data_IF_893497107719
#
_entry.id   IF_893497107719
#
_cell.length_a   1.000
_cell.length_b   1.000
_cell.length_c   1.000
_cell.angle_alpha   90.00
_cell.angle_beta   90.00
_cell.angle_gamma   90.00
#
_symmetry.space_group_name_H-M   'P 1'
#
loop_
_entity.id
_entity.type
_entity.pdbx_description
1 polymer ?
#
# COMPACT_ATOMS: atom_id res chain seq x y z
N UNK A 1 -14.62 19.80 53.94
CA UNK A 1 -13.56 19.75 52.96
C UNK A 1 -14.31 19.13 51.57
N UNK A 2 -14.02 19.75 50.83
CA UNK A 2 -14.52 19.52 49.46
C UNK A 2 -13.46 19.05 48.65
N UNK A 3 -13.40 17.83 47.96
CA UNK A 3 -12.38 17.34 46.92
C UNK A 3 -13.21 16.79 45.89
N UNK A 4 -13.81 18.13 44.85
CA UNK A 4 -14.27 17.56 43.81
C UNK A 4 -13.23 17.05 42.75
N UNK A 5 -12.95 16.02 42.46
CA UNK A 5 -12.46 15.94 40.98
C UNK A 5 -12.91 15.59 39.84
N UNK A 6 -13.03 16.33 38.92
CA UNK A 6 -14.14 16.27 37.91
C UNK A 6 -12.90 15.45 36.98
N UNK A 7 -13.22 14.07 36.38
CA UNK A 7 -12.49 13.26 35.47
C UNK A 7 -12.22 13.74 34.32
N UNK A 8 -11.66 14.40 33.67
CA UNK A 8 -11.84 15.15 32.01
C UNK A 8 -11.93 14.21 31.52
N UNK A 9 -12.98 13.90 30.33
CA UNK A 9 -13.94 13.15 29.19
C UNK A 9 -13.52 13.78 28.09
N UNK A 10 -12.12 13.57 28.36
CA UNK A 10 -11.45 13.82 26.50
C UNK A 10 -11.54 12.75 25.60
N UNK A 11 -12.68 13.22 24.69
CA UNK A 11 -13.48 13.03 23.51
C UNK A 11 -11.94 12.31 22.89
N UNK A 12 -11.93 10.91 22.22
CA UNK A 12 -10.85 10.33 20.91
C UNK A 12 -10.63 11.95 20.07
N UNK A 13 -9.87 12.05 19.81
CA UNK A 13 -10.08 12.95 18.62
C UNK A 13 -10.67 12.33 17.39
N UNK A 14 -10.93 10.93 17.09
CA UNK A 14 -11.81 10.52 16.70
C UNK A 14 -13.21 11.08 16.69
N UNK A 15 -13.00 10.91 17.78
CA UNK A 15 -14.82 11.04 17.93
C UNK A 15 -15.25 12.43 17.59
N UNK A 16 -14.24 13.15 18.36
CA UNK A 16 -14.45 15.12 18.32
C UNK A 16 -14.58 15.28 16.47
N UNK A 17 -14.03 14.29 15.79
CA UNK A 17 -13.85 14.57 14.41
C UNK A 17 -14.90 14.17 13.47
N UNK A 18 -15.86 12.63 14.54
CA UNK A 18 -17.12 12.46 13.85
C UNK A 18 -17.97 12.99 14.31
N UNK A 19 -18.15 13.41 15.32
CA UNK A 19 -19.15 14.85 15.82
C UNK A 19 -19.16 16.23 15.45
N UNK A 20 -17.94 16.11 14.79
CA UNK A 20 -17.71 17.85 14.12
C UNK A 20 -17.94 17.57 12.39
N UNK A 21 -17.78 16.43 11.62
CA UNK A 21 -17.62 16.53 10.59
C UNK A 21 -18.54 15.68 10.00
N UNK A 22 -19.46 14.82 10.76
CA UNK A 22 -19.99 13.49 10.14
C UNK A 22 -19.38 12.01 10.13
N UNK A 23 -20.20 10.70 9.77
CA UNK A 23 -19.03 10.29 9.16
C UNK A 23 -18.88 10.00 7.69
N UNK A 24 -17.90 10.54 6.81
CA UNK A 24 -17.59 10.72 5.81
C UNK A 24 -17.85 9.58 4.82
N UNK A 25 -18.82 9.52 3.78
CA UNK A 25 -18.86 8.53 2.78
C UNK A 25 -17.62 8.13 2.00
N UNK A 26 -17.59 7.03 1.47
CA UNK A 26 -16.27 6.45 0.93
C UNK A 26 -16.09 7.56 -0.54
N UNK A 27 -17.15 8.09 -1.00
CA UNK A 27 -17.50 9.00 -2.23
C UNK A 27 -16.66 10.56 -1.43
N UNK A 28 -17.24 11.00 -0.04
CA UNK A 28 -17.12 11.84 0.77
C UNK A 28 -15.66 11.85 0.99
N UNK A 29 -14.68 10.84 1.35
CA UNK A 29 -13.06 10.63 1.75
C UNK A 29 -12.51 10.53 0.21
N UNK A 30 -13.01 10.60 -0.71
CA UNK A 30 -12.83 10.39 -1.70
C UNK A 30 -12.58 11.77 -2.74
N UNK A 31 -13.27 12.16 -2.61
CA UNK A 31 -13.53 13.72 -2.83
C UNK A 31 -12.52 14.84 -1.86
N UNK A 32 -12.67 14.61 -0.59
CA UNK A 32 -11.60 15.37 0.13
C UNK A 32 -10.42 14.93 0.07
N UNK A 33 -9.81 13.65 -0.22
CA UNK A 33 -8.48 13.53 -0.65
C UNK A 33 -7.84 14.26 -1.86
N UNK A 34 -8.90 14.06 -2.59
CA UNK A 34 -8.56 15.21 -4.23
C UNK A 34 -8.96 17.06 -4.26
N UNK A 35 -9.36 16.73 -3.19
CA UNK A 35 -9.97 18.42 -3.14
C UNK A 35 -9.26 18.98 -2.16
N UNK A 36 -8.66 19.12 -1.37
CA UNK A 36 -7.80 19.54 -0.19
C UNK A 36 -6.85 19.88 -1.21
N UNK A 37 -6.44 19.76 -2.10
CA UNK A 37 -4.76 19.94 -2.50
C UNK A 37 -5.00 20.85 -4.11
N UNK A 38 -6.41 20.74 -4.61
CA UNK A 38 -6.07 21.17 -6.04
C UNK A 38 -4.95 20.83 -6.78
N UNK A 39 -4.28 19.55 -6.31
CA UNK A 39 -3.48 18.67 -7.01
C UNK A 39 -3.84 17.48 -7.67
N UNK A 40 -3.97 17.39 -8.83
CA UNK A 40 -4.13 15.92 -9.45
C UNK A 40 -2.68 15.25 -9.39
N UNK A 41 -2.92 14.73 -8.55
CA UNK A 41 -2.08 13.85 -8.26
C UNK A 41 -1.08 13.05 -9.38
N UNK A 42 -0.15 13.75 -9.93
CA UNK A 42 0.39 13.55 -11.20
C UNK A 42 1.20 12.13 -10.89
N UNK A 43 0.51 10.80 -11.95
CA UNK A 43 1.69 9.35 -11.82
C UNK A 43 2.82 9.77 -11.58
N UNK A 44 3.39 9.04 -10.64
CA UNK A 44 4.89 9.07 -10.83
C UNK A 44 5.76 9.06 -11.92
N UNK A 45 6.16 9.87 -12.33
CA UNK A 45 6.76 10.22 -13.93
C UNK A 45 7.54 8.28 -14.04
N UNK A 46 7.13 7.79 -15.18
CA UNK A 46 7.39 6.49 -15.43
C UNK A 46 9.24 6.43 -15.48
N UNK A 47 9.32 7.41 -15.54
CA UNK A 47 11.08 8.14 -16.07
C UNK A 47 11.72 8.65 -15.19
N UNK A 48 11.31 8.52 -13.76
CA UNK A 48 11.80 9.07 -12.54
C UNK A 48 13.39 8.68 -12.45
N UNK A 49 14.13 9.12 -11.60
CA UNK A 49 15.06 8.63 -12.11
C UNK A 49 15.32 7.57 -10.31
N UNK A 50 15.99 6.57 -10.73
CA UNK A 50 17.03 5.52 -9.89
C UNK A 50 17.54 6.05 -8.83
N UNK A 51 16.74 5.36 -7.26
CA UNK A 51 17.67 5.57 -6.24
C UNK A 51 19.11 5.69 -6.37
N UNK A 52 19.68 6.93 -5.97
CA UNK A 52 20.66 7.14 -5.93
C UNK A 52 21.74 6.02 -4.34
N UNK A 53 22.33 5.36 -4.55
CA UNK A 53 22.91 4.54 -3.45
C UNK A 53 22.00 3.34 -3.91
N UNK A 54 21.48 3.36 -4.65
CA UNK A 54 20.19 2.18 -4.60
C UNK A 54 18.62 1.84 -3.70
N UNK A 55 18.19 0.99 -3.98
CA UNK A 55 17.00 0.62 -2.99
C UNK A 55 18.04 -0.76 -1.89
N UNK A 56 16.76 -0.05 -0.55
CA UNK A 56 16.83 -0.43 0.95
C UNK A 56 15.59 -1.00 1.15
N UNK A 57 15.04 -2.25 2.10
CA UNK A 57 13.94 -2.18 2.64
C UNK A 57 13.15 -1.50 3.39
N UNK A 58 11.91 -1.47 2.78
CA UNK A 58 10.97 -0.57 2.73
C UNK A 58 10.87 0.34 1.82
N UNK A 59 11.71 0.53 0.88
CA UNK A 59 11.55 1.67 -0.38
C UNK A 59 10.06 1.10 -0.97
N UNK A 60 9.41 2.44 -1.00
CA UNK A 60 8.45 2.52 -2.08
C UNK A 60 8.70 3.12 -3.38
N UNK A 61 8.82 2.62 -4.23
CA UNK A 61 9.00 2.86 -5.87
C UNK A 61 8.10 1.45 -6.99
N UNK A 62 8.14 1.81 -7.77
CA UNK A 62 7.35 1.16 -8.89
C UNK A 62 8.69 0.08 -9.18
N UNK A 63 7.64 -1.37 -9.22
CA UNK A 63 8.05 -2.85 -9.15
C UNK A 63 9.00 -2.84 -10.52
N UNK A 64 9.32 -2.03 -11.56
CA UNK A 64 10.27 -2.15 -12.77
C UNK A 64 11.69 -1.82 -12.15
N UNK A 65 12.03 -0.96 -11.29
CA UNK A 65 12.95 -0.15 -10.07
C UNK A 65 13.53 -1.21 -9.18
N UNK A 66 12.72 -1.93 -8.50
CA UNK A 66 13.23 -1.97 -7.49
C UNK A 66 13.40 -3.78 -7.41
N UNK A 67 12.63 -4.95 -8.19
CA UNK A 67 12.94 -6.36 -8.50
C UNK A 67 14.40 -6.17 -8.99
N UNK A 68 15.26 -5.67 -10.00
CA UNK A 68 16.14 -5.65 -10.38
C UNK A 68 17.71 -5.76 -9.19
N UNK A 69 18.35 -6.96 -8.82
CA UNK A 69 19.22 -6.50 -8.07
C UNK A 69 20.18 -5.65 -8.28
N UNK A 70 20.77 -5.37 -9.36
CA UNK A 70 21.36 -4.05 -9.86
C UNK A 70 20.96 -2.93 -9.36
N UNK A 71 19.71 -2.10 -9.27
CA UNK A 71 19.20 -1.48 -8.60
C UNK A 71 19.48 -1.11 -6.91
N UNK A 72 20.04 -2.45 -6.52
CA UNK A 72 19.56 -2.33 -4.76
C UNK A 72 21.12 -2.20 -4.24
N UNK A 73 21.09 -1.41 -3.01
CA UNK A 73 22.02 -1.05 -2.17
C UNK A 73 22.67 -2.32 -1.70
N UNK A 74 23.47 -2.26 -1.53
CA UNK A 74 24.53 -3.32 -0.74
C UNK A 74 23.91 -3.97 0.30
N UNK A 75 24.18 -5.60 0.30
CA UNK A 75 23.36 -5.69 1.42
C UNK A 75 21.42 -6.06 1.67
N UNK A 76 21.54 -5.49 -0.09
CA UNK A 76 19.63 -5.63 0.03
C UNK A 76 19.00 -6.54 -1.34
N UNK A 77 19.97 -6.78 -1.64
CA UNK A 77 20.06 -7.79 -2.98
C UNK A 77 19.38 -9.53 -2.43
N UNK A 78 18.19 -9.53 -2.94
CA UNK A 78 17.61 -11.01 -3.43
C UNK A 78 18.95 -12.27 -3.18
N UNK A 79 19.54 -12.06 -2.55
CA UNK A 79 20.66 -12.86 -2.13
C UNK A 79 21.06 -13.88 -1.26
N UNK A 80 21.69 -15.05 -0.68
CA UNK A 80 21.14 -15.85 0.78
C UNK A 80 21.83 -14.53 1.65
N UNK A 81 23.17 -13.99 1.06
CA UNK A 81 24.56 -13.19 1.89
C UNK A 81 23.75 -11.82 2.14
N UNK A 82 22.32 -11.25 1.50
CA UNK A 82 21.61 -9.94 1.88
C UNK A 82 20.13 -10.22 2.63
N UNK A 83 20.28 -11.43 2.85
CA UNK A 83 18.77 -11.64 3.82
C UNK A 83 17.72 -12.17 2.50
N UNK A 84 17.71 -12.53 1.56
CA UNK A 84 16.96 -12.60 0.56
C UNK A 84 16.26 -11.36 0.26
N UNK A 85 15.99 -10.35 0.02
CA UNK A 85 15.13 -9.23 0.15
C UNK A 85 14.25 -9.15 -1.28
N UNK A 86 13.14 -9.04 -1.09
CA UNK A 86 11.96 -8.84 -2.55
C UNK A 86 11.02 -7.72 -2.92
N UNK A 87 10.72 -7.72 -4.20
CA UNK A 87 10.27 -6.20 -4.27
C UNK A 87 8.77 -6.57 -4.11
N UNK A 88 7.46 -6.77 -3.14
CA UNK A 88 6.13 -7.02 -3.44
C UNK A 88 5.52 -5.89 -3.80
N UNK A 89 4.70 -6.41 -4.74
CA UNK A 89 3.53 -5.66 -5.18
C UNK A 89 2.14 -5.01 -4.04
N UNK A 90 1.99 -3.99 -4.02
CA UNK A 90 0.75 -3.59 -3.20
C UNK A 90 -0.42 -3.84 -3.09
N UNK A 91 -1.08 -3.78 -4.13
CA UNK A 91 -1.96 -5.09 -4.55
C UNK A 91 -1.61 -6.09 -5.36
N UNK A 92 -2.25 -7.41 -4.75
CA UNK A 92 -1.84 -8.84 -5.29
C UNK A 92 -1.97 -8.36 -6.71
N UNK A 93 -0.68 -8.58 -7.79
CA UNK A 93 -0.33 -9.02 -8.89
C UNK A 93 -1.34 -9.65 -10.13
N UNK A 94 -1.76 -10.84 -9.26
CA UNK A 94 -2.40 -11.42 -10.16
C UNK A 94 -4.10 -11.08 -10.46
N UNK A 95 -4.39 -10.69 -9.29
CA UNK A 95 -5.68 -10.20 -9.10
C UNK A 95 -5.84 -8.94 -9.79
N UNK A 96 -5.00 -8.12 -9.51
CA UNK A 96 -4.76 -6.94 -10.69
C UNK A 96 -4.89 -7.17 -11.93
N UNK A 97 -4.09 -8.10 -12.97
CA UNK A 97 -4.27 -8.66 -14.02
C UNK A 97 -5.48 -8.74 -14.27
N UNK A 98 -6.34 -9.52 -13.75
CA UNK A 98 -8.01 -10.14 -13.84
C UNK A 98 -8.81 -9.09 -13.75
N UNK A 99 -8.69 -8.18 -12.94
CA UNK A 99 -9.44 -6.91 -12.82
C UNK A 99 -9.49 -6.01 -13.95
N UNK A 100 -8.11 -5.66 -14.14
CA UNK A 100 -7.96 -4.93 -15.57
C UNK A 100 -8.49 -5.48 -16.71
N UNK A 101 -8.13 -7.15 -16.96
CA UNK A 101 -8.74 -7.80 -17.79
C UNK A 101 -9.96 -7.61 -17.93
N UNK A 102 -10.93 -7.53 -16.87
CA UNK A 102 -12.50 -7.61 -16.73
C UNK A 102 -12.84 -6.21 -17.03
N UNK A 103 -12.30 -5.29 -16.27
CA UNK A 103 -12.65 -3.57 -16.38
C UNK A 103 -12.31 -3.02 -17.57
N UNK A 104 -11.33 -3.39 -18.71
CA UNK A 104 -10.78 -3.13 -19.76
C UNK A 104 -9.99 -2.22 -19.35
N UNK A 105 -9.09 -1.98 -18.57
CA UNK A 105 -7.97 -1.37 -17.68
C UNK A 105 -6.84 -1.75 -18.61
N UNK A 106 -5.26 -0.37 -18.59
CA UNK A 106 -4.45 -1.06 -18.95
C UNK A 106 -3.19 -1.43 -17.62
N UNK A 107 -3.82 -2.18 -17.31
CA UNK A 107 -2.50 -3.05 -15.57
C UNK A 107 -1.49 -3.41 -16.36
N UNK A 108 -0.19 -2.44 -15.53
CA UNK A 108 1.10 -2.93 -16.01
C UNK A 108 1.91 -3.68 -14.54
N UNK A 109 2.42 -5.20 -14.37
CA UNK A 109 3.12 -5.33 -13.20
C UNK A 109 4.49 -4.52 -12.88
N UNK A 110 5.14 -4.31 -14.02
CA UNK A 110 6.26 -3.22 -14.18
C UNK A 110 6.16 -2.06 -13.68
N UNK A 111 5.21 -1.47 -13.68
CA UNK A 111 4.64 0.23 -12.89
C UNK A 111 3.75 0.02 -11.76
N UNK A 112 3.20 -1.43 -11.63
CA UNK A 112 2.54 -1.02 -10.64
C UNK A 112 3.58 -0.61 -9.02
N UNK A 113 2.95 -0.03 -7.76
CA UNK A 113 3.88 0.54 -6.96
C UNK A 113 4.10 -0.94 -6.22
N UNK A 114 5.49 -1.26 -5.55
CA UNK A 114 5.70 -1.33 -4.57
C UNK A 114 6.09 -1.53 -3.39
N UNK A 115 6.52 -2.38 -2.61
CA UNK A 115 7.56 -1.98 -1.53
C UNK A 115 8.78 -3.62 -1.48
N UNK A 116 9.76 -2.68 -0.96
CA UNK A 116 10.85 -3.62 -1.11
C UNK A 116 11.18 -4.30 0.71
N UNK A 117 10.79 -5.72 0.62
CA UNK A 117 10.72 -6.35 1.98
C UNK A 117 12.03 -7.86 1.73
N UNK A 118 12.39 -7.88 3.40
CA UNK A 118 12.47 -9.33 3.60
C UNK A 118 12.11 -10.32 2.78
N UNK A 119 12.38 -11.28 2.61
CA UNK A 119 11.42 -12.40 2.04
C UNK A 119 12.26 -14.20 2.75
N UNK A 120 12.93 -14.55 3.92
CA UNK A 120 13.11 -15.52 4.66
C UNK A 120 11.64 -15.78 5.02
N UNK A 121 11.68 -16.76 5.65
CA UNK A 121 10.75 -17.77 6.32
C UNK A 121 10.33 -16.82 7.49
N UNK A 122 9.31 -16.67 7.53
CA UNK A 122 8.76 -15.58 9.05
C UNK A 122 9.11 -14.01 8.82
N UNK A 123 9.53 -13.48 7.23
CA UNK A 123 9.59 -12.31 7.82
C UNK A 123 8.45 -11.62 6.34
N UNK A 124 8.16 -10.34 6.47
CA UNK A 124 6.84 -9.31 6.12
C UNK A 124 6.85 -10.27 4.70
N UNK A 125 7.75 -10.25 3.35
CA UNK A 125 7.34 -10.76 2.55
C UNK A 125 6.68 -11.74 2.24
N UNK A 126 7.04 -13.01 2.67
CA UNK A 126 6.55 -14.49 3.08
C UNK A 126 5.72 -14.13 3.47
N UNK A 127 5.34 -14.14 4.55
CA UNK A 127 3.93 -13.66 5.52
C UNK A 127 2.85 -13.22 4.36
N UNK A 128 2.97 -12.03 3.99
CA UNK A 128 2.03 -11.39 3.06
C UNK A 128 1.99 -12.45 1.60
N UNK A 129 2.73 -12.93 1.22
CA UNK A 129 2.73 -13.53 -0.05
C UNK A 129 1.73 -14.95 1.18
N UNK A 130 1.93 -15.34 1.45
CA UNK A 130 0.96 -17.24 2.32
C UNK A 130 -0.37 -16.30 2.49
N UNK A 131 -0.34 -15.13 3.14
CA UNK A 131 -1.80 -14.77 3.67
C UNK A 131 -2.51 -14.32 2.05
N UNK A 132 -1.90 -13.93 0.92
CA UNK A 132 -2.43 -13.69 -0.08
C UNK A 132 -2.54 -14.75 -0.70
N UNK A 133 -2.10 -15.88 -1.02
CA UNK A 133 -2.15 -17.41 -1.27
C UNK A 133 -3.51 -18.01 -0.36
N UNK A 134 -3.41 -17.76 0.57
CA UNK A 134 -4.67 -18.20 1.46
C UNK A 134 -5.85 -17.96 1.54
N UNK A 135 -5.78 -16.30 0.98
CA UNK A 135 -7.17 -15.71 0.07
C UNK A 135 -7.05 -15.99 -0.61
N UNK A 136 -6.35 -16.24 -1.71
CA UNK A 136 -6.82 -17.01 -3.31
C UNK A 136 -7.53 -18.08 -2.89
N UNK A 137 -7.04 -19.10 -2.29
CA UNK A 137 -7.70 -20.40 -2.19
C UNK A 137 -9.31 -20.20 -1.93
N UNK A 138 -9.34 -19.55 -0.83
CA UNK A 138 -10.84 -19.25 0.16
C UNK A 138 -11.88 -17.79 -0.88
N UNK A 139 -11.20 -17.42 -1.21
CA UNK A 139 -12.16 -16.38 -1.57
C UNK A 139 -11.85 -16.48 -3.04
N UNK A 140 -10.98 -16.99 -3.96
CA UNK A 140 -10.95 -16.30 -5.25
C UNK A 140 -10.13 -15.04 -5.89
N UNK A 141 -10.82 -14.45 -6.79
CA UNK A 141 -10.12 -13.66 -7.41
C UNK A 141 -11.31 -12.71 -7.83
N UNK A 142 -12.52 -12.86 -7.47
CA UNK A 142 -13.54 -11.74 -7.63
C UNK A 142 -14.21 -10.54 -6.58
N UNK A 143 -13.08 -10.32 -5.78
CA UNK A 143 -13.04 -9.76 -5.16
C UNK A 143 -13.28 -7.89 -5.51
N UNK A 144 -13.59 -7.14 -5.07
CA UNK A 144 -13.53 -5.50 -5.18
C UNK A 144 -12.33 -4.89 -5.09
N UNK A 145 -11.98 -3.70 -5.70
CA UNK A 145 -10.84 -2.68 -5.44
C UNK A 145 -10.66 -2.25 -4.59
N UNK A 146 -11.38 -2.11 -3.13
CA UNK A 146 -11.79 -1.46 -2.09
C UNK A 146 -11.06 -2.13 -1.13
N UNK A 147 -12.00 -3.86 -0.81
CA UNK A 147 -11.59 -4.51 -0.47
C UNK A 147 -9.78 -4.94 -0.50
N UNK A 148 -9.51 -5.30 -1.61
CA UNK A 148 -7.82 -5.40 -2.17
C UNK A 148 -6.78 -4.30 -1.42
N UNK A 149 -7.36 -3.11 -1.47
CA UNK A 149 -6.56 -2.16 -1.00
C UNK A 149 -6.91 -2.03 0.68
N UNK A 150 -7.72 -2.43 1.41
CA UNK A 150 -8.42 -2.79 3.06
C UNK A 150 -7.35 -3.77 3.30
N UNK A 151 -7.75 -5.06 2.65
CA UNK A 151 -7.00 -6.10 3.11
C UNK A 151 -5.42 -6.10 3.32
N UNK A 152 -4.94 -5.50 1.84
CA UNK A 152 -3.49 -5.25 1.77
C UNK A 152 -2.80 -4.86 2.98
N UNK A 153 -3.17 -3.16 2.88
CA UNK A 153 -3.05 -2.24 4.01
C UNK A 153 -3.10 -3.48 5.27
N UNK A 154 -4.14 -3.71 5.82
CA UNK A 154 -4.12 -4.69 6.91
C UNK A 154 -2.92 -5.58 6.95
N UNK A 155 -2.54 -6.44 6.08
CA UNK A 155 -1.83 -7.59 6.46
C UNK A 155 -0.27 -6.48 6.36
N UNK A 156 0.13 -5.77 5.59
CA UNK A 156 1.47 -4.89 5.99
C UNK A 156 1.74 -4.37 7.31
N UNK A 157 0.51 -3.96 7.94
CA UNK A 157 0.74 -3.70 9.52
C UNK A 157 0.62 -4.67 10.22
N UNK A 158 -0.06 -6.03 10.09
CA UNK A 158 -0.27 -7.26 10.67
C UNK A 158 1.41 -7.67 11.10
N UNK A 159 2.51 -7.70 9.64
CA UNK A 159 3.70 -8.08 9.74
C UNK A 159 4.66 -6.82 10.42
N UNK A 160 4.08 -6.23 10.79
CA UNK A 160 5.30 -4.99 11.55
C UNK A 160 5.47 -4.25 10.12
N UNK A 161 5.61 -4.16 8.90
CA UNK A 161 5.26 -2.80 8.20
C UNK A 161 5.57 -1.74 8.70
N UNK A 162 6.16 -0.70 8.35
CA UNK A 162 6.17 0.95 8.98
C UNK A 162 4.91 1.60 9.18
N UNK A 163 4.32 1.80 9.77
CA UNK A 163 2.75 2.62 9.46
C UNK A 163 2.98 3.53 8.13
N UNK A 164 3.88 4.79 8.22
CA UNK A 164 3.98 5.58 7.75
C UNK A 164 4.29 4.96 6.15
N UNK A 165 5.44 3.94 6.03
CA UNK A 165 5.59 3.35 4.68
C UNK A 165 4.79 2.76 4.32
N UNK A 166 3.82 1.66 5.15
CA UNK A 166 2.57 1.14 4.58
C UNK A 166 1.26 2.40 4.12
N UNK A 167 1.07 3.12 4.61
CA UNK A 167 0.80 4.59 3.78
C UNK A 167 1.07 4.98 2.83
N UNK A 168 2.36 4.98 2.45
CA UNK A 168 3.17 5.62 1.33
C UNK A 168 2.95 4.60 0.13
N UNK A 169 2.76 3.71 0.19
CA UNK A 169 2.96 2.57 -0.80
C UNK A 169 1.52 2.42 -0.88
N UNK A 170 0.41 2.07 -0.31
CA UNK A 170 -1.34 2.40 -0.55
C UNK A 170 -1.39 3.44 -1.01
N UNK A 171 -0.72 4.50 -0.52
CA UNK A 171 -1.47 5.91 -1.68
C UNK A 171 -0.28 6.30 -3.02
N UNK A 172 0.32 5.64 -3.34
CA UNK A 172 1.14 5.25 -4.76
C UNK A 172 0.30 4.25 -5.48
N UNK A 173 -0.41 3.01 -4.65
CA UNK A 173 -0.71 1.88 -5.48
C UNK A 173 -2.15 2.79 -5.44
N UNK A 174 -3.09 3.70 -4.80
CA UNK A 174 -4.09 4.33 -5.24
C UNK A 174 -4.41 5.01 -6.22
N UNK A 175 -2.87 6.11 -6.25
CA UNK A 175 -3.08 6.90 -7.69
C UNK A 175 -2.79 6.01 -8.89
N UNK A 176 -1.83 4.73 -8.93
CA UNK A 176 -1.64 4.23 -9.99
C UNK A 176 -3.08 3.49 -10.51
N UNK A 177 -4.10 3.03 -9.31
CA UNK A 177 -5.08 2.77 -9.84
C UNK A 177 -6.30 3.48 -10.06
N UNK A 178 -6.49 4.48 -9.99
CA UNK A 178 -7.48 5.78 -9.83
C UNK A 178 -6.89 6.38 -11.45
N UNK A 179 -5.41 6.41 -11.66
CA UNK A 179 -4.85 6.90 -12.95
C UNK A 179 -5.72 5.88 -14.02
N UNK A 180 -5.77 4.71 -13.65
CA UNK A 180 -6.51 3.58 -14.66
C UNK A 180 -7.85 3.52 -14.49
N UNK A 181 -8.71 4.27 -13.65
CA UNK A 181 -9.73 4.45 -13.80
C UNK A 181 -10.50 3.40 -12.54
N UNK A 182 -9.78 2.62 -11.73
CA UNK A 182 -10.38 1.85 -10.56
C UNK A 182 -10.89 2.03 -9.75
N UNK A 183 -11.40 3.62 -9.65
CA UNK A 183 -11.96 3.85 -8.35
C UNK A 183 -13.41 4.69 -9.06
N UNK A 184 -13.58 4.78 -10.38
CA UNK A 184 -14.70 5.46 -10.90
C UNK A 184 -16.18 4.77 -11.27
#
# INVERSE_FOLDING_TARGET
MESGGVKGTGESRLEYLRGKYGELTSEQLHANINERAGIAFPQRSTRSQLKNGGYIVEDVDLYKKMSPNKNRALGFRNTKNDGLVQAHHAIQDEWAKIWAKTSGNNYSSRQAPSILLKSTSGEPHAIISALQRARRRNEGFSTDIIYEFNISYKEMIEVGVDLKVAKKVMREAYRYFDGLGGFK
#
